data_IF_507606798763
#
_entry.id   IF_507606798763
#
_cell.length_a   1.000
_cell.length_b   1.000
_cell.length_c   1.000
_cell.angle_alpha   90.00
_cell.angle_beta   90.00
_cell.angle_gamma   90.00
#
_symmetry.space_group_name_H-M   'P 1'
#
loop_
_entity.id
_entity.type
_entity.pdbx_description
1 polymer ?
#
# COMPACT_ATOMS: atom_id res chain seq x y z
N UNK A 1 0.22 16.55 1.61
CA UNK A 1 0.25 15.46 0.73
C UNK A 1 1.75 15.18 0.41
N UNK A 2 2.98 16.01 0.76
CA UNK A 2 4.15 15.75 0.50
C UNK A 2 4.95 15.21 1.80
N UNK A 3 4.11 15.69 3.04
CA UNK A 3 4.63 14.73 4.01
C UNK A 3 3.81 13.08 4.40
N UNK A 4 2.63 13.34 3.99
CA UNK A 4 2.19 11.72 3.75
C UNK A 4 2.98 10.75 3.19
N UNK A 5 3.18 11.28 1.86
CA UNK A 5 4.13 10.38 1.25
C UNK A 5 5.65 10.26 1.57
N UNK A 6 6.32 10.89 2.05
CA UNK A 6 7.38 11.28 2.49
C UNK A 6 7.64 9.78 3.74
N UNK A 7 5.95 10.28 4.51
CA UNK A 7 6.10 8.97 5.48
C UNK A 7 5.88 7.30 5.52
N UNK A 8 4.63 7.43 4.13
CA UNK A 8 4.51 6.55 3.90
C UNK A 8 6.00 5.62 3.20
N UNK A 9 6.74 6.47 2.44
CA UNK A 9 7.69 5.59 1.94
C UNK A 9 8.71 5.24 3.17
N UNK A 10 9.11 6.10 4.11
CA UNK A 10 10.13 5.63 4.74
C UNK A 10 9.78 5.05 5.72
N UNK A 11 8.19 4.55 6.38
CA UNK A 11 7.72 3.24 6.66
C UNK A 11 8.03 2.07 5.86
N UNK A 12 8.47 1.65 4.83
CA UNK A 12 8.62 0.89 3.48
C UNK A 12 9.95 0.82 3.74
N UNK A 13 11.01 1.51 4.27
CA UNK A 13 12.62 1.27 4.17
C UNK A 13 12.79 -0.34 4.93
N UNK A 14 12.39 -0.07 6.01
CA UNK A 14 12.61 -1.60 7.07
C UNK A 14 12.29 -2.97 6.84
N UNK A 15 11.24 -2.51 5.53
CA UNK A 15 10.39 -3.99 5.07
C UNK A 15 11.97 -4.33 3.79
N UNK A 16 12.61 -3.30 2.91
CA UNK A 16 12.69 -2.85 2.00
C UNK A 16 14.16 -3.09 2.10
N UNK A 17 14.90 -2.95 3.17
CA UNK A 17 16.10 -3.34 3.77
C UNK A 17 16.27 -5.39 4.36
N UNK A 18 15.01 -5.53 4.78
CA UNK A 18 14.94 -6.81 5.84
C UNK A 18 14.68 -8.06 5.00
N UNK A 19 14.17 -8.03 3.71
CA UNK A 19 13.77 -8.90 2.74
C UNK A 19 14.30 -8.87 0.89
N UNK A 20 14.23 -9.32 0.26
CA UNK A 20 14.37 -9.33 -1.25
C UNK A 20 13.56 -8.78 -1.80
N UNK A 21 12.96 -7.08 -2.02
CA UNK A 21 11.81 -6.57 -2.54
C UNK A 21 12.48 -5.52 -2.97
N UNK A 22 11.22 -4.69 -3.92
CA UNK A 22 11.27 -3.84 -4.53
C UNK A 22 10.47 -2.42 -4.33
N UNK A 23 10.39 -1.27 -4.01
CA UNK A 23 9.76 -0.28 -3.91
C UNK A 23 9.46 0.29 -5.09
N UNK A 24 8.16 0.05 -5.60
CA UNK A 24 7.70 0.22 -6.88
C UNK A 24 6.74 1.99 -6.56
N UNK A 25 6.80 2.94 -7.40
CA UNK A 25 5.74 3.77 -6.67
C UNK A 25 4.65 4.05 -8.67
N UNK A 26 3.97 4.30 -8.60
CA UNK A 26 3.36 4.37 -9.72
C UNK A 26 2.18 5.79 -9.25
N UNK A 27 3.02 7.56 -9.94
CA UNK A 27 2.45 8.53 -10.07
C UNK A 27 1.28 8.57 -11.02
N UNK A 28 0.63 9.50 -10.40
CA UNK A 28 -0.52 9.16 -11.05
C UNK A 28 -1.25 11.00 -11.32
N UNK A 29 0.32 11.58 -11.49
CA UNK A 29 0.19 13.01 -11.23
C UNK A 29 0.55 13.66 -10.26
N UNK A 30 1.43 13.51 -9.65
CA UNK A 30 2.21 14.41 -8.50
C UNK A 30 2.78 15.54 -8.77
N UNK A 31 3.31 16.84 -7.56
CA UNK A 31 3.67 18.03 -7.69
C UNK A 31 5.16 17.63 -8.01
N UNK A 32 6.23 18.32 -8.44
CA UNK A 32 7.83 18.36 -8.35
C UNK A 32 8.22 17.76 -7.08
N UNK A 33 7.81 18.47 -5.87
CA UNK A 33 8.17 18.63 -4.61
C UNK A 33 8.19 17.05 -4.11
N UNK A 34 6.89 16.23 -4.67
CA UNK A 34 6.56 14.92 -3.95
C UNK A 34 7.10 14.16 -4.65
N UNK A 35 7.86 14.45 -6.60
CA UNK A 35 8.47 13.61 -7.20
C UNK A 35 9.91 13.06 -6.54
N UNK A 36 10.38 14.27 -6.56
CA UNK A 36 11.85 14.63 -5.50
C UNK A 36 12.09 13.38 -4.69
N UNK A 37 10.99 13.19 -3.60
CA UNK A 37 10.77 12.43 -2.22
C UNK A 37 10.59 11.26 -2.95
N UNK A 38 9.67 10.81 -3.90
CA UNK A 38 9.15 9.29 -4.57
C UNK A 38 11.12 8.87 -5.03
N UNK A 39 11.54 9.57 -5.99
CA UNK A 39 12.66 9.29 -6.57
C UNK A 39 14.15 9.32 -5.22
N UNK A 40 14.17 9.32 -3.87
CA UNK A 40 14.72 9.35 -3.06
C UNK A 40 14.83 7.78 -2.03
N UNK A 41 13.51 7.43 -2.77
CA UNK A 41 13.07 5.96 -1.62
C UNK A 41 12.79 5.03 -2.92
N UNK A 42 12.45 5.68 -4.05
CA UNK A 42 11.49 4.61 -4.85
C UNK A 42 12.74 3.57 -5.74
N UNK A 43 12.51 2.12 -5.65
CA UNK A 43 13.42 1.53 -6.61
C UNK A 43 13.36 1.80 -8.02
N UNK A 44 11.51 1.91 -8.14
CA UNK A 44 11.41 2.34 -9.38
C UNK A 44 10.36 3.23 -9.87
N UNK A 45 9.91 4.16 -10.32
CA UNK A 45 9.09 5.24 -10.53
C UNK A 45 8.38 5.11 -11.85
N UNK A 46 7.28 4.67 -11.67
CA UNK A 46 5.75 4.49 -13.10
C UNK A 46 5.17 5.72 -13.76
N UNK A 47 4.86 6.33 -14.33
CA UNK A 47 3.70 7.28 -14.74
C UNK A 47 2.68 6.67 -15.39
N UNK A 48 1.83 7.19 -14.74
CA UNK A 48 0.03 6.90 -15.15
C UNK A 48 -0.73 7.57 -15.34
N UNK A 49 -1.02 8.43 -16.29
CA UNK A 49 -2.36 8.75 -16.33
C UNK A 49 -3.22 8.68 -15.86
N UNK A 50 -3.82 9.43 -14.56
CA UNK A 50 -5.83 9.17 -14.00
C UNK A 50 -6.63 9.11 -14.82
N UNK A 51 -7.54 7.94 -14.60
CA UNK A 51 -8.39 7.52 -15.81
C UNK A 51 -9.87 7.39 -14.93
N UNK A 52 -9.59 8.00 -13.13
CA UNK A 52 -11.25 7.67 -13.04
C UNK A 52 -11.37 6.32 -12.53
N UNK A 53 -10.37 5.35 -12.33
CA UNK A 53 -10.33 3.99 -12.52
C UNK A 53 -9.30 3.16 -11.61
N UNK A 54 -9.24 2.77 -9.85
CA UNK A 54 -8.58 2.50 -9.37
C UNK A 54 -7.45 1.07 -9.78
N UNK A 55 -8.96 0.50 -10.10
CA UNK A 55 -8.37 -0.93 -10.96
C UNK A 55 -7.37 -1.30 -11.94
N UNK A 56 -7.51 0.03 -13.05
CA UNK A 56 -6.34 0.27 -13.90
C UNK A 56 -4.98 0.70 -13.25
N UNK A 57 -5.40 1.31 -12.51
CA UNK A 57 -3.65 2.19 -11.73
C UNK A 57 -2.92 0.81 -10.91
N UNK A 58 -4.07 0.14 -9.93
CA UNK A 58 -3.48 -1.35 -9.65
C UNK A 58 -2.84 -2.04 -10.39
N UNK A 59 -3.65 -2.68 -11.68
CA UNK A 59 -3.44 -3.63 -12.68
C UNK A 59 -1.97 -2.95 -13.48
N UNK A 60 -2.21 -1.60 -14.00
CA UNK A 60 -1.20 -1.27 -14.07
C UNK A 60 0.08 -1.43 -13.79
N UNK A 61 0.41 -1.32 -12.25
CA UNK A 61 1.47 -1.69 -11.12
C UNK A 61 1.29 -2.81 -10.88
N UNK A 62 0.69 -3.73 -10.67
CA UNK A 62 0.75 -5.38 -10.95
C UNK A 62 1.67 -5.58 -11.95
N UNK A 63 1.43 -5.25 -13.17
CA UNK A 63 2.04 -6.00 -14.43
C UNK A 63 3.63 -5.24 -14.70
N UNK A 64 4.17 -4.35 -13.63
CA UNK A 64 5.33 -3.83 -13.35
C UNK A 64 6.46 -4.80 -12.19
N UNK A 65 5.57 -5.47 -11.65
CA UNK A 65 5.94 -6.34 -10.39
C UNK A 65 6.81 -7.32 -10.96
N UNK A 66 8.54 -7.49 -10.45
CA UNK A 66 9.00 -8.42 -10.74
C UNK A 66 9.20 -9.96 -9.49
N UNK A 67 8.00 -9.82 -8.63
CA UNK A 67 8.24 -10.33 -7.12
C UNK A 67 7.08 -11.36 -7.13
N UNK A 68 7.48 -12.27 -6.47
CA UNK A 68 6.16 -13.32 -6.28
C UNK A 68 4.87 -12.98 -5.77
N UNK A 69 5.48 -11.69 -4.96
CA UNK A 69 4.26 -10.98 -4.18
C UNK A 69 4.08 -9.94 -4.05
N UNK A 70 2.81 -9.34 -4.29
CA UNK A 70 3.06 -7.63 -4.25
C UNK A 70 2.14 -7.37 -2.96
N UNK A 71 2.59 -6.58 -2.32
CA UNK A 71 2.13 -5.88 -1.16
C UNK A 71 1.76 -4.15 -1.82
N UNK A 72 0.61 -3.86 -1.29
CA UNK A 72 0.65 -2.42 -2.08
C UNK A 72 -0.26 -1.68 -0.62
N UNK A 73 0.32 -0.12 -0.86
CA UNK A 73 0.09 1.08 0.25
C UNK A 73 -0.30 2.45 -0.59
N UNK A 74 -0.98 3.15 0.08
CA UNK A 74 -1.74 4.05 -0.68
C UNK A 74 -1.20 5.31 -0.30
N UNK A 75 -0.77 6.16 -0.45
CA UNK A 75 0.73 7.57 -0.19
C UNK A 75 0.01 8.63 1.20
N UNK A 76 -1.39 7.70 1.61
CA UNK A 76 -1.53 8.55 3.21
C UNK A 76 -1.55 7.90 3.99
N UNK A 77 -1.13 6.29 3.87
CA UNK A 77 -0.83 5.09 4.65
C UNK A 77 0.87 5.26 5.42
N UNK A 78 0.56 4.53 6.61
CA UNK A 78 2.76 4.48 6.72
C UNK A 78 2.34 3.08 8.06
N UNK A 79 2.88 1.99 7.61
CA UNK A 79 3.11 1.77 8.83
C UNK A 79 3.51 1.59 10.10
N UNK A 80 2.93 1.63 11.11
CA UNK A 80 3.15 1.61 12.44
C UNK A 80 4.15 0.61 13.01
N UNK A 81 4.48 -0.47 12.52
CA UNK A 81 5.22 -1.34 13.10
C UNK A 81 5.29 -2.27 11.43
N UNK A 82 6.56 -2.87 11.15
CA UNK A 82 6.73 -3.65 9.89
C UNK A 82 7.05 -5.01 10.49
N UNK A 83 7.04 -5.63 11.75
CA UNK A 83 8.07 -6.35 12.25
C UNK A 83 7.08 -7.60 11.57
N UNK A 84 5.36 -7.95 11.34
CA UNK A 84 5.27 -9.16 11.41
C UNK A 84 4.82 -8.88 10.06
N UNK A 85 5.21 -8.21 9.07
CA UNK A 85 5.32 -7.87 7.71
C UNK A 85 6.49 -8.51 7.08
N UNK A 86 7.80 -8.50 7.84
CA UNK A 86 8.77 -8.84 7.47
C UNK A 86 9.10 -10.21 7.93
N UNK A 87 8.13 -11.07 9.21
CA UNK A 87 8.43 -12.39 9.66
C UNK A 87 7.51 -12.87 8.62
N UNK A 88 6.25 -12.38 8.55
CA UNK A 88 5.86 -13.19 6.91
C UNK A 88 5.99 -13.78 5.76
N UNK A 89 7.04 -12.38 5.48
CA UNK A 89 7.67 -12.62 3.59
C UNK A 89 9.01 -13.38 4.09
N UNK A 90 9.62 -13.57 5.22
CA UNK A 90 10.28 -14.44 5.61
C UNK A 90 10.16 -15.72 5.60
N UNK A 91 8.86 -16.15 5.56
CA UNK A 91 8.46 -17.82 5.55
C UNK A 91 8.81 -18.35 4.38
N UNK A 92 9.43 -19.39 4.40
CA UNK A 92 9.45 -20.34 3.22
C UNK A 92 8.18 -20.48 2.57
N UNK A 93 7.01 -20.69 2.96
CA UNK A 93 5.75 -20.53 2.57
C UNK A 93 4.70 -19.11 1.91
N UNK A 94 5.74 -17.96 2.50
CA UNK A 94 4.89 -17.06 2.47
C UNK A 94 4.13 -17.14 0.87
N UNK A 95 4.37 -17.61 -0.49
CA UNK A 95 4.26 -17.53 -1.35
C UNK A 95 2.82 -18.63 -1.83
N UNK A 96 2.88 -19.52 -0.70
CA UNK A 96 1.30 -19.98 -0.48
C UNK A 96 -0.07 -19.23 -0.56
N UNK A 97 0.25 -18.05 -0.36
CA UNK A 97 -1.15 -17.56 0.12
C UNK A 97 -1.46 -16.08 -1.35
N UNK A 98 -2.46 -16.95 -1.85
CA UNK A 98 -2.95 -15.92 -2.77
C UNK A 98 -3.22 -14.25 -2.16
N UNK A 99 -3.94 -13.92 -1.57
CA UNK A 99 -4.41 -12.63 -0.88
C UNK A 99 -3.80 -12.43 0.43
N UNK A 100 -4.08 -11.61 0.67
CA UNK A 100 -3.92 -11.17 2.38
C UNK A 100 -4.08 -9.58 2.62
N UNK A 101 -3.43 -9.18 3.99
CA UNK A 101 -3.60 -7.70 4.14
C UNK A 101 -3.20 -7.53 5.30
N UNK A 102 -3.42 -6.15 5.73
CA UNK A 102 -3.46 -5.59 7.32
C UNK A 102 -4.33 -5.16 7.52
N UNK A 103 -4.35 -4.47 8.87
CA UNK A 103 -4.97 -3.24 9.56
C UNK A 103 -4.85 -2.07 9.29
N UNK A 104 -6.14 -1.28 8.69
CA UNK A 104 -5.58 -0.26 8.37
C UNK A 104 -6.17 0.73 9.98
N UNK A 105 -5.54 1.45 10.52
CA UNK A 105 -6.05 2.31 11.16
C UNK A 105 -6.52 3.85 11.42
N UNK A 106 -7.63 4.10 10.94
CA UNK A 106 -8.18 5.21 10.77
C UNK A 106 -8.00 5.76 11.93
N UNK A 107 -7.64 6.81 12.26
CA UNK A 107 -7.90 7.93 13.12
C UNK A 107 -8.90 8.87 12.56
N UNK A 108 -9.49 9.61 13.85
CA UNK A 108 -10.63 10.36 14.13
C UNK A 108 -10.08 11.59 14.25
N UNK A 109 -8.35 11.70 15.08
CA UNK A 109 -8.05 13.25 15.52
C UNK A 109 -6.80 13.31 14.84
N UNK A 110 -5.91 13.85 14.85
CA UNK A 110 -4.95 14.11 14.33
C UNK A 110 -3.87 13.90 15.68
N UNK A 111 -4.28 14.06 16.83
CA UNK A 111 -3.49 13.55 18.43
C UNK A 111 -3.46 12.15 18.29
N UNK A 112 -4.27 11.50 17.49
CA UNK A 112 -3.98 10.03 17.36
C UNK A 112 -4.76 9.17 18.49
N UNK A 113 -5.77 9.54 19.32
CA UNK A 113 -6.60 9.23 20.53
C UNK A 113 -7.58 8.77 20.07
N UNK A 114 -8.21 8.93 19.10
CA UNK A 114 -9.69 8.49 18.88
C UNK A 114 -8.98 7.59 17.34
N UNK A 115 -9.40 6.16 16.98
CA UNK A 115 -9.07 5.69 15.48
C UNK A 115 -10.28 3.98 15.78
N UNK A 116 -9.96 3.48 14.49
CA UNK A 116 -10.88 2.58 14.50
C UNK A 116 -9.89 1.64 13.43
N UNK A 117 -9.81 0.27 13.53
CA UNK A 117 -9.07 -0.23 13.03
C UNK A 117 -10.09 -1.64 12.04
N UNK A 118 -9.78 -1.29 10.62
CA UNK A 118 -10.07 -2.24 9.76
C UNK A 118 -9.33 -3.56 9.16
N UNK A 119 -10.00 -4.41 8.76
CA UNK A 119 -8.76 -5.29 7.82
C UNK A 119 -9.12 -4.89 6.12
N UNK A 120 -8.08 -4.70 5.66
CA UNK A 120 -7.64 -4.53 4.24
C UNK A 120 -7.24 -5.25 3.59
N UNK A 121 -7.47 -5.87 2.22
CA UNK A 121 -7.19 -6.66 1.57
C UNK A 121 -5.95 -5.77 0.85
N UNK A 122 -4.92 -6.00 0.96
CA UNK A 122 -3.35 -5.44 0.68
C UNK A 122 -2.44 -5.98 -0.02
N UNK A 123 -2.27 -7.49 -0.70
CA UNK A 123 -1.56 -8.39 -0.66
C UNK A 123 -2.20 -9.18 -1.68
N UNK A 124 -1.24 -9.45 -2.56
CA UNK A 124 -1.69 -10.70 -3.74
C UNK A 124 -0.27 -11.31 -4.07
N UNK A 125 -0.56 -12.99 -4.44
CA UNK A 125 0.41 -13.55 -5.84
C UNK A 125 0.22 -12.76 -6.62
N UNK A 126 1.55 -12.44 -7.39
CA UNK A 126 1.95 -12.02 -9.04
C UNK A 126 1.74 -13.18 -9.77
N UNK A 127 0.34 -13.46 -10.32
CA UNK A 127 0.03 -14.23 -11.28
C UNK A 127 -0.52 -13.88 -12.54
N UNK A 128 -0.32 -14.83 -13.85
CA UNK A 128 -1.22 -14.19 -14.98
C UNK A 128 -2.78 -13.72 -14.54
N UNK A 129 -3.39 -14.46 -13.76
CA UNK A 129 -4.53 -15.09 -13.63
C UNK A 129 -5.19 -13.38 -12.66
N UNK A 130 -4.14 -13.01 -11.77
CA UNK A 130 -4.28 -11.82 -10.57
C UNK A 130 -4.29 -10.94 -11.33
N UNK A 131 -5.63 -9.99 -10.91
CA UNK A 131 -6.46 -8.25 -11.22
C UNK A 131 -6.87 -8.23 -10.12
N UNK A 132 -6.72 -6.90 -9.93
CA UNK A 132 -7.55 -5.51 -9.94
C UNK A 132 -8.94 -5.97 -10.87
N UNK A 133 -10.11 -5.73 -10.17
CA UNK A 133 -11.80 -5.74 -10.50
C UNK A 133 -12.25 -3.92 -9.70
N UNK A 134 -13.36 -3.57 -10.13
CA UNK A 134 -13.55 -2.52 -9.85
C UNK A 134 -13.23 -0.59 -10.03
N UNK A 135 -13.75 -0.01 -10.54
CA UNK A 135 -13.47 1.02 -10.77
C UNK A 135 -13.30 2.15 -9.13
N UNK A 136 -13.59 1.72 -8.57
CA UNK A 136 -14.04 2.26 -7.62
C UNK A 136 -14.18 1.05 -6.41
N UNK A 137 -13.57 1.01 -5.52
CA UNK A 137 -14.10 -0.03 -3.96
C UNK A 137 -13.35 -1.39 -4.65
N UNK A 138 -12.23 -1.44 -5.66
CA UNK A 138 -11.45 -2.08 -6.27
C UNK A 138 -11.03 -3.61 -5.37
N UNK A 139 -11.29 -4.76 -5.75
CA UNK A 139 -11.21 -6.35 -5.08
C UNK A 139 -10.31 -7.08 -5.90
N UNK A 140 -9.94 -8.05 -5.92
CA UNK A 140 -8.61 -8.62 -5.95
C UNK A 140 -8.92 -10.10 -7.10
N UNK A 141 -9.24 -10.69 -7.62
CA UNK A 141 -9.81 -11.92 -8.76
C UNK A 141 -8.50 -13.11 -8.91
N UNK A 142 -8.14 -13.66 -8.94
CA UNK A 142 -9.15 -14.73 -8.49
C UNK A 142 -9.04 -14.62 -6.36
N UNK A 143 -10.45 -14.51 -5.72
CA UNK A 143 -10.67 -14.10 -4.65
C UNK A 143 -10.58 -15.83 -4.20
N UNK A 144 -10.15 -16.87 -4.18
CA UNK A 144 -10.36 -18.24 -3.41
C UNK A 144 -8.51 -18.58 -3.36
N UNK A 145 -8.57 -19.65 -2.56
CA UNK A 145 -7.50 -20.10 -2.13
C UNK A 145 -7.21 -19.62 -0.56
N UNK A 146 -5.50 -19.39 -0.16
CA UNK A 146 -5.21 -19.07 0.87
C UNK A 146 -5.34 -17.71 1.10
N UNK A 147 -5.33 -17.15 2.44
CA UNK A 147 -5.53 -15.78 3.10
C UNK A 147 -4.93 -15.70 3.93
N UNK A 148 -4.07 -14.68 4.05
CA UNK A 148 -3.15 -14.55 5.08
C UNK A 148 -3.44 -12.79 5.83
N UNK A 149 -3.89 -12.48 7.05
CA UNK A 149 -3.84 -11.18 7.38
C UNK A 149 -2.59 -11.37 8.55
N UNK A 150 -1.97 -10.08 8.35
CA UNK A 150 -0.56 -10.19 9.21
C UNK A 150 -1.14 -9.24 10.53
N UNK A 151 -0.63 -9.24 11.50
CA UNK A 151 -0.81 -8.25 12.55
C UNK A 151 -0.26 -7.25 12.88
N UNK A 152 -0.22 -6.58 11.65
CA UNK A 152 0.37 -5.11 11.11
C UNK A 152 -0.79 -3.59 10.93
N UNK A 153 -0.50 -2.78 11.68
CA UNK A 153 -1.06 -1.64 11.24
C UNK A 153 -0.63 -0.47 10.43
N UNK A 154 -1.29 0.07 9.55
CA UNK A 154 -1.00 1.12 8.92
C UNK A 154 -2.03 2.18 9.10
N UNK A 155 -1.20 3.41 9.87
CA UNK A 155 -2.14 4.27 9.91
C UNK A 155 -2.55 5.24 8.90
N UNK A 156 -3.58 5.92 9.18
CA UNK A 156 -4.61 6.52 8.11
C UNK A 156 -5.22 7.75 8.41
N UNK A 157 -4.78 9.15 7.98
CA UNK A 157 -5.75 10.35 8.41
C UNK A 157 -7.10 10.70 7.40
N UNK A 158 -7.08 9.88 6.91
CA UNK A 158 -8.39 10.03 5.69
C UNK A 158 -9.90 10.33 6.16
N UNK A 159 -9.49 10.35 7.76
CA UNK A 159 -11.26 10.29 8.35
C UNK A 159 -11.07 11.57 9.20
N UNK A 160 -10.33 12.05 9.27
CA UNK A 160 -9.90 13.45 10.09
C UNK A 160 -10.49 14.63 9.07
N UNK A 161 -11.98 15.21 9.33
CA UNK A 161 -12.26 16.38 9.06
C UNK A 161 -11.77 17.62 9.69
N UNK A 162 -10.94 18.24 9.01
CA UNK A 162 -10.81 20.19 9.56
C UNK A 162 -12.21 20.51 8.90
N UNK A 163 -11.97 21.17 9.66
CA UNK A 163 -13.85 22.32 9.72
C UNK A 163 -13.59 23.26 8.55
N UNK A 164 -14.31 23.94 7.93
CA UNK A 164 -13.81 25.24 6.99
C UNK A 164 -13.35 26.30 7.10
N UNK A 165 -13.55 26.37 8.88
CA UNK A 165 -13.32 27.59 9.57
C UNK A 165 -11.73 27.58 9.95
N UNK A 166 -11.04 26.43 9.56
CA UNK A 166 -9.45 25.82 10.16
C UNK A 166 -8.48 25.92 8.81
N UNK A 167 -8.79 25.97 7.84
CA UNK A 167 -8.17 25.85 5.99
C UNK A 167 -8.47 27.65 6.15
#
# INVERSE_FOLDING_TARGET
LVDTTERCLKSLMPIREAIDSEIQVVDTGCSPETRAIIEKYADEVFEFTWCNDFAKARNFQLDQANGKMFLFIDDDEWFLDTKYIIDFFKQPNCTEYNIGGYYQRNYLDFEGIEYSDIEVVRMCSVTPETRFIGKVHEYIEPAYGNAMFMDAQAGHFGYVYVSEEEL
#
